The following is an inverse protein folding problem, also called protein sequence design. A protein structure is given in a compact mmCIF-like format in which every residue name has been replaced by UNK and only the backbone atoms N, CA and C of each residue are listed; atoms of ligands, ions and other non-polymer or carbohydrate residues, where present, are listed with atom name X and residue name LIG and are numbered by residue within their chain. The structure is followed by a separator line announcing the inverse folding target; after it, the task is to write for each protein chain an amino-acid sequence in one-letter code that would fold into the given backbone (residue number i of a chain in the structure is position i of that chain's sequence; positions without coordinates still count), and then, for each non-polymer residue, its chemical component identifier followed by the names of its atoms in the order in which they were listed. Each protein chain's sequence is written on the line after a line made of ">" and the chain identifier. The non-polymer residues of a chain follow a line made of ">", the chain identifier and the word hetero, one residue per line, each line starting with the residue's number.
data_IF_435320197681
#
_entry.id   IF_435320197681
#
_cell.length_a   1.000
_cell.length_b   1.000
_cell.length_c   1.000
_cell.angle_alpha   90.00
_cell.angle_beta   90.00
_cell.angle_gamma   90.00
#
_symmetry.space_group_name_H-M   'P 1'
#
loop_
_entity.id
_entity.type
_entity.pdbx_description
1 polymer ?
#
# COMPACT_ATOMS: atom_id res chain seq x y z
N UNK A 1 8.91 4.10 11.78
CA UNK A 1 8.06 4.91 11.19
C UNK A 1 7.17 3.83 11.03
N UNK A 2 7.16 3.46 10.36
CA UNK A 2 6.40 2.07 9.59
C UNK A 2 5.65 1.31 11.20
N UNK A 3 6.51 0.78 11.43
CA UNK A 3 6.32 -0.61 12.84
C UNK A 3 5.34 0.43 14.17
N UNK A 4 5.26 1.61 14.16
CA UNK A 4 4.40 2.38 14.84
C UNK A 4 3.31 3.02 14.19
N UNK A 5 3.57 3.10 12.49
CA UNK A 5 2.26 3.24 11.41
C UNK A 5 1.44 2.13 11.35
N UNK A 6 1.86 1.12 11.42
CA UNK A 6 0.66 0.35 11.33
C UNK A 6 -0.30 -0.33 12.41
N UNK A 7 -0.09 -0.46 13.91
CA UNK A 7 -1.46 -0.50 14.97
C UNK A 7 -1.78 1.07 14.76
N UNK A 8 -1.08 1.94 14.70
CA UNK A 8 -2.22 3.30 14.20
C UNK A 8 -3.25 3.56 13.12
N UNK A 9 -2.88 3.47 11.91
CA UNK A 9 -3.55 2.70 10.61
C UNK A 9 -4.71 1.73 10.93
N UNK A 10 -4.64 0.41 11.59
CA UNK A 10 -5.16 -0.51 11.88
C UNK A 10 -6.67 -0.29 12.79
N UNK A 11 -6.47 0.59 13.67
CA UNK A 11 -7.08 1.35 14.92
C UNK A 11 -7.95 2.63 14.04
N UNK A 12 -7.48 3.35 13.05
CA UNK A 12 -8.19 4.16 12.40
C UNK A 12 -9.28 3.43 11.15
N UNK A 13 -8.79 2.78 11.13
CA UNK A 13 -9.51 1.53 10.04
C UNK A 13 -10.53 0.92 10.65
N UNK A 14 -10.31 0.69 11.95
CA UNK A 14 -11.51 -0.36 12.56
C UNK A 14 -12.37 1.05 13.44
N UNK A 15 -11.86 1.84 13.12
CA UNK A 15 -12.68 2.39 14.83
C UNK A 15 -12.95 3.99 13.70
N UNK A 16 -12.66 4.04 13.24
CA UNK A 16 -13.05 5.34 12.04
C UNK A 16 -12.99 6.15 10.85
N UNK A 17 -12.60 5.62 9.76
CA UNK A 17 -12.68 5.94 8.54
C UNK A 17 -12.92 4.38 7.39
N UNK A 18 -12.93 3.40 8.19
CA UNK A 18 -13.30 2.00 7.46
C UNK A 18 -12.06 1.64 6.76
N UNK A 19 -11.83 0.61 6.48
CA UNK A 19 -10.81 -0.14 5.93
C UNK A 19 -10.18 0.40 4.47
N UNK A 20 -11.20 0.55 3.65
CA UNK A 20 -10.83 0.87 2.39
C UNK A 20 -10.30 1.85 2.63
N UNK A 21 -11.11 3.14 2.87
CA UNK A 21 -10.60 4.73 2.91
C UNK A 21 -9.46 5.22 3.51
N UNK A 22 -9.05 4.22 4.93
CA UNK A 22 -7.74 4.12 5.33
C UNK A 22 -6.67 3.28 4.21
N UNK A 23 -6.83 2.76 3.73
CA UNK A 23 -5.70 2.35 3.02
C UNK A 23 -5.42 3.02 1.49
N UNK A 24 -6.70 3.27 1.25
CA UNK A 24 -6.88 4.86 0.01
C UNK A 24 -6.05 5.95 0.23
N UNK A 25 -5.73 6.34 1.53
CA UNK A 25 -5.18 7.28 1.96
C UNK A 25 -3.76 7.43 2.18
N UNK A 26 -3.48 6.29 3.04
CA UNK A 26 -1.93 5.59 3.10
C UNK A 26 -1.30 5.34 1.38
N UNK A 27 -2.19 4.70 0.70
CA UNK A 27 -1.61 4.79 -0.82
C UNK A 27 -1.55 5.89 -1.40
N UNK A 28 -2.34 6.81 -1.31
CA UNK A 28 -2.05 8.10 -2.03
C UNK A 28 -1.24 8.56 -1.42
N UNK A 29 -0.76 8.53 0.14
CA UNK A 29 0.21 10.00 0.27
C UNK A 29 1.57 8.85 0.33
N UNK A 30 2.08 7.50 0.20
CA UNK A 30 3.07 6.50 0.17
C UNK A 30 3.40 6.47 -1.69
N UNK A 31 2.21 6.74 -2.86
CA UNK A 31 2.30 7.05 -4.40
C UNK A 31 2.78 8.70 -4.34
N UNK A 32 2.06 9.87 -3.56
CA UNK A 32 2.78 10.95 -4.00
C UNK A 32 3.76 11.01 -3.56
N UNK A 33 4.27 10.34 -1.92
CA UNK A 33 5.85 10.89 -1.47
C UNK A 33 6.81 10.15 -2.97
N UNK A 34 6.12 8.68 -3.17
CA UNK A 34 7.58 7.79 -4.58
C UNK A 34 7.77 8.95 -5.89
N UNK A 35 6.90 9.98 -6.38
CA UNK A 35 6.21 10.63 -7.23
C UNK A 35 7.05 11.84 -6.99
N UNK A 36 7.57 12.51 -5.89
CA UNK A 36 8.23 13.56 -5.32
C UNK A 36 9.65 13.08 -5.00
N UNK A 37 9.80 12.03 -4.42
CA UNK A 37 11.38 12.28 -3.36
C UNK A 37 12.47 11.72 -4.64
N UNK A 38 12.05 11.12 -5.82
CA UNK A 38 13.65 10.60 -6.40
C UNK A 38 13.61 12.08 -7.24
N UNK A 39 12.89 13.04 -7.44
CA UNK A 39 13.34 14.25 -7.64
C UNK A 39 14.01 15.29 -7.13
N UNK A 40 14.07 15.30 -5.83
CA UNK A 40 14.40 15.68 -4.67
C UNK A 40 15.76 16.04 -4.44
N UNK A 41 16.91 17.37 -4.53
CA UNK A 41 18.24 16.88 -4.48
C UNK A 41 18.57 17.29 -2.73
N UNK A 42 17.76 17.57 -2.08
CA UNK A 42 18.01 18.14 -0.76
C UNK A 42 18.26 16.96 0.11
N UNK A 43 19.32 16.45 0.30
CA UNK A 43 19.33 15.50 1.50
C UNK A 43 18.40 15.34 2.77
N UNK A 44 18.09 16.20 3.61
CA UNK A 44 16.59 16.43 4.38
C UNK A 44 15.68 16.27 3.90
N UNK A 45 15.27 16.36 2.48
CA UNK A 45 14.27 16.45 2.43
C UNK A 45 13.73 15.20 1.78
N UNK A 46 15.08 14.39 0.97
CA UNK A 46 15.12 12.65 0.70
C UNK A 46 14.86 12.00 2.13
N UNK A 47 15.42 12.75 3.04
CA UNK A 47 15.37 11.76 4.29
C UNK A 47 13.92 11.81 4.66
N UNK A 48 13.35 13.12 4.95
CA UNK A 48 12.01 13.51 5.54
C UNK A 48 10.82 12.59 4.31
N UNK A 49 11.08 12.14 3.22
CA UNK A 49 10.49 11.50 2.11
C UNK A 49 10.19 10.31 2.20
N UNK A 50 12.04 9.75 2.32
CA UNK A 50 11.56 8.28 3.00
C UNK A 50 11.27 7.97 4.37
N UNK A 51 10.74 8.69 4.90
CA UNK A 51 10.58 8.96 6.49
C UNK A 51 9.21 8.37 6.19
N UNK A 52 8.10 9.13 5.64
CA UNK A 52 6.94 9.61 5.33
C UNK A 52 6.80 8.57 4.66
N UNK A 53 7.41 7.93 3.36
CA UNK A 53 7.36 6.80 2.33
C UNK A 53 7.18 5.30 3.06
N UNK A 54 7.84 5.25 4.16
CA UNK A 54 7.74 4.55 5.04
C UNK A 54 6.62 4.02 6.35
N UNK A 55 6.53 5.30 6.35
CA UNK A 55 5.18 5.54 7.43
C UNK A 55 4.08 5.23 7.30
N UNK A 56 4.10 5.53 5.67
CA UNK A 56 2.58 5.07 5.13
C UNK A 56 2.49 4.08 3.98
N UNK A 57 3.23 3.26 3.69
CA UNK A 57 3.21 2.12 2.78
C UNK A 57 3.64 0.95 3.42
N UNK A 58 3.84 1.07 4.94
CA UNK A 58 4.27 -0.01 5.55
C UNK A 58 2.78 -0.58 6.09
N UNK A 59 2.04 -0.02 6.30
CA UNK A 59 0.75 0.00 6.70
C UNK A 59 -0.10 -0.97 6.01
N UNK A 60 0.18 -0.63 4.52
CA UNK A 60 -0.98 -1.28 3.51
C UNK A 60 -1.03 -2.79 3.78
N UNK A 61 0.18 -3.55 4.32
CA UNK A 61 0.46 -4.79 4.03
C UNK A 61 -0.78 -5.71 5.20
N UNK A 62 -0.84 -5.27 6.45
CA UNK A 62 -1.86 -5.74 7.45
C UNK A 62 -2.98 -4.94 7.09
N UNK A 63 -3.29 -4.07 5.95
CA UNK A 63 -4.92 -3.61 6.26
C UNK A 63 -5.42 -4.80 4.85
N UNK A 64 -4.43 -5.19 3.90
CA UNK A 64 -4.39 -6.03 2.91
C UNK A 64 -5.12 -7.18 3.57
N UNK A 65 -4.15 -7.94 4.14
CA UNK A 65 -3.86 -9.13 4.68
C UNK A 65 -5.86 -9.38 5.81
N UNK A 66 -6.02 -7.98 6.72
CA UNK A 66 -7.08 -8.08 7.48
C UNK A 66 -8.13 -8.15 6.71
N UNK A 67 -8.30 -7.02 5.47
CA UNK A 67 -9.65 -7.26 4.27
C UNK A 67 -9.93 -8.51 3.93
N UNK A 68 -8.71 -9.39 3.37
CA UNK A 68 -8.57 -10.61 2.49
C UNK A 68 -9.53 -11.25 4.11
N UNK A 69 -9.15 -11.72 5.21
CA UNK A 69 -9.32 -12.09 6.82
C UNK A 69 -10.40 -11.50 7.42
N UNK A 70 -11.60 -10.91 6.70
CA UNK A 70 -13.05 -10.02 7.02
C UNK A 70 -13.70 -10.42 5.54
N UNK A 71 -12.98 -10.75 4.91
CA UNK A 71 -14.42 -10.83 3.59
C UNK A 71 -13.72 -12.52 2.52
N UNK A 72 -13.03 -13.01 3.33
CA UNK A 72 -12.71 -14.17 3.05
C UNK A 72 -13.55 -15.36 3.50
N UNK A 73 -14.04 -16.78 2.88
CA UNK A 73 -14.89 -17.74 3.68
C UNK A 73 -14.02 -18.62 4.49
N UNK A 74 -14.03 -18.83 5.89
CA UNK A 74 -13.32 -19.64 6.78
C UNK A 74 -12.18 -20.32 6.01
N UNK A 75 -13.17 -21.43 5.21
CA UNK A 75 -12.42 -22.39 4.77
C UNK A 75 -11.05 -22.31 4.16
N UNK A 76 -11.10 -21.21 3.40
CA UNK A 76 -10.27 -20.24 2.24
C UNK A 76 -9.40 -19.55 2.65
N UNK A 77 -9.46 -18.72 3.90
CA UNK A 77 -8.78 -17.51 3.91
C UNK A 77 -7.06 -18.08 4.31
N UNK A 78 -6.61 -18.86 4.72
CA UNK A 78 -5.26 -19.34 4.69
C UNK A 78 -4.38 -19.71 3.02
N UNK A 79 -5.43 -20.30 2.47
CA UNK A 79 -4.89 -20.31 0.86
C UNK A 79 -5.23 -18.99 0.07
N UNK A 80 -6.01 -17.90 0.15
CA UNK A 80 -5.96 -16.51 -0.41
C UNK A 80 -5.01 -15.74 0.51
N UNK A 81 -4.43 -16.05 2.03
CA UNK A 81 -3.90 -15.23 1.96
C UNK A 81 -2.24 -15.99 1.75
N UNK A 82 -2.08 -16.92 1.20
CA UNK A 82 -1.02 -17.46 0.61
C UNK A 82 -1.13 -17.35 -0.47
N UNK A 83 -1.83 -17.12 -1.49
CA UNK A 83 -2.09 -16.19 -2.53
C UNK A 83 -1.53 -15.00 -2.79
N UNK A 84 -2.13 -14.30 -2.05
CA UNK A 84 -1.81 -13.01 -2.37
C UNK A 84 -0.09 -12.61 -1.90
N UNK A 85 0.56 -13.26 -0.77
CA UNK A 85 1.69 -13.28 -0.49
C UNK A 85 2.35 -13.74 -1.31
N UNK A 86 2.33 -14.78 -2.14
CA UNK A 86 3.03 -15.35 -3.37
C UNK A 86 2.81 -14.09 -4.64
N UNK A 87 1.83 -13.67 -4.54
CA UNK A 87 1.82 -12.38 -5.99
C UNK A 87 2.69 -11.55 -5.82
N UNK A 88 2.45 -10.98 -4.03
CA UNK A 88 3.16 -9.85 -3.59
C UNK A 88 4.56 -9.83 -3.82
N UNK A 89 5.40 -11.32 -3.59
CA UNK A 89 6.74 -11.68 -3.44
C UNK A 89 6.90 -11.66 -5.40
N UNK A 90 6.17 -12.09 -6.05
CA UNK A 90 6.50 -12.15 -7.57
C UNK A 90 6.26 -10.54 -8.29
N UNK A 91 5.61 -9.49 -7.54
CA UNK A 91 5.75 -8.14 -7.88
C UNK A 91 6.61 -7.71 -7.79
N UNK A 92 6.93 -7.65 -6.07
CA UNK A 92 8.23 -7.42 -5.89
C UNK A 92 9.75 -7.34 -7.14
N UNK A 93 9.56 -8.73 -7.17
CA UNK A 93 10.73 -9.64 -8.07
C UNK A 93 10.81 -8.64 -9.57
N UNK A 94 9.19 -8.39 -9.60
CA UNK A 94 9.78 -7.61 -11.52
C UNK A 94 9.46 -6.14 -10.67
N UNK A 95 9.46 -5.43 -10.05
CA UNK A 95 9.64 -3.90 -9.30
C UNK A 95 10.84 -3.86 -9.58
N UNK A 96 11.94 -5.18 -8.57
CA UNK A 96 13.16 -4.42 -8.42
C UNK A 96 14.29 -4.70 -9.35
N UNK A 97 13.79 -5.83 -10.74
CA UNK A 97 14.32 -5.66 -11.67
C UNK A 97 14.33 -4.49 -12.63
N UNK A 98 13.01 -4.29 -12.88
CA UNK A 98 12.80 -3.26 -13.11
C UNK A 98 12.92 -1.67 -12.35
N UNK A 99 13.33 -1.61 -11.58
CA UNK A 99 13.28 -0.13 -11.08
C UNK A 99 15.32 -0.13 -10.97
N UNK A 100 15.62 -1.59 -11.11
CA UNK A 100 17.33 -1.42 -11.47
C UNK A 100 17.52 -1.09 -13.07
N UNK A 101 16.77 -1.55 -13.97
CA UNK A 101 16.94 -1.18 -15.19
C UNK A 101 16.37 0.18 -15.51
N UNK A 102 15.56 0.81 -14.88
CA UNK A 102 14.95 2.53 -14.85
C UNK A 102 16.07 3.24 -14.35
N UNK A 103 16.70 2.84 -13.55
CA UNK A 103 17.74 3.54 -12.73
C UNK A 103 18.97 3.81 -13.16
N UNK A 104 19.55 2.89 -14.40
CA UNK A 104 20.63 2.58 -14.76
C UNK A 104 20.22 3.26 -16.29
N UNK A 105 18.90 3.93 -16.89
CA UNK A 105 18.66 4.58 -18.00
C UNK A 105 18.51 5.49 -17.87
N UNK A 106 17.95 6.39 -16.83
CA UNK A 106 17.16 7.67 -16.63
C UNK A 106 17.37 7.93 -15.06
N UNK A 107 17.70 7.41 -14.14
CA UNK A 107 18.43 7.45 -12.62
C UNK A 107 17.21 7.35 -12.32
N UNK A 108 17.69 7.75 -10.41
CA UNK A 108 16.52 7.23 -9.27
C UNK A 108 15.31 8.55 -9.60
N UNK A 109 15.11 9.04 -10.19
CA UNK A 109 13.63 10.03 -10.44
C UNK A 109 12.54 9.02 -10.81
N UNK A 110 13.07 8.86 -12.11
CA UNK A 110 11.97 7.98 -12.74
C UNK A 110 11.75 6.47 -12.29
N UNK A 111 12.96 5.74 -12.08
CA UNK A 111 13.29 4.67 -11.21
C UNK A 111 12.36 4.08 -9.39
N UNK A 112 11.95 5.51 -9.04
CA UNK A 112 11.40 5.96 -7.78
C UNK A 112 10.06 5.98 -8.18
N UNK A 113 9.73 7.01 -8.98
CA UNK A 113 8.35 7.22 -9.54
C UNK A 113 7.50 6.09 -10.09
N UNK A 114 8.17 5.04 -10.72
CA UNK A 114 7.39 3.60 -10.91
C UNK A 114 7.18 3.13 -9.84
N UNK A 115 7.40 3.05 -8.40
CA UNK A 115 6.77 2.62 -7.11
C UNK A 115 5.15 3.28 -7.10
N UNK A 116 4.75 4.48 -7.49
CA UNK A 116 3.59 4.98 -7.30
C UNK A 116 2.88 4.16 -8.56
N UNK A 117 2.79 3.24 -9.37
CA UNK A 117 1.71 2.23 -10.33
C UNK A 117 1.26 1.60 -9.39
N UNK A 118 2.03 1.10 -8.00
CA UNK A 118 0.96 0.28 -7.13
C UNK A 118 0.28 0.49 -6.46
N UNK A 119 0.45 1.77 -5.62
CA UNK A 119 -0.58 2.75 -5.11
C UNK A 119 -1.60 2.69 -5.75
N UNK A 120 -1.22 3.39 -7.17
CA UNK A 120 -2.40 3.68 -7.96
C UNK A 120 -3.71 2.38 -8.64
N UNK A 121 -2.68 1.28 -9.09
CA UNK A 121 -3.39 0.46 -9.38
C UNK A 121 -4.32 -0.49 -7.46
N UNK A 122 -3.71 0.10 -6.35
CA UNK A 122 -4.47 -0.32 -4.94
C UNK A 122 -5.86 0.24 -4.70
N UNK A 123 -5.35 1.73 -5.14
CA UNK A 123 -6.32 2.88 -5.21
C UNK A 123 -7.67 2.45 -5.28
N UNK A 124 -7.29 2.34 -6.76
CA UNK A 124 -8.85 2.12 -7.51
C UNK A 124 -9.30 0.73 -7.19
N UNK A 125 -8.92 0.03 -6.83
CA UNK A 125 -9.16 -1.61 -6.37
C UNK A 125 -10.18 -1.43 -4.66
N UNK A 126 -9.17 -0.56 -4.37
CA UNK A 126 -10.01 0.02 -2.62
C UNK A 126 -10.94 0.75 -3.28
N UNK A 127 -11.16 1.69 -3.85
CA UNK A 127 -12.58 2.23 -4.41
C UNK A 127 -13.68 1.45 -5.07
N UNK A 128 -13.27 0.73 -5.92
CA UNK A 128 -13.96 -0.12 -6.41
C UNK A 128 -14.66 -1.17 -5.39
N UNK A 129 -13.81 -1.52 -4.19
CA UNK A 129 -14.35 -2.16 -3.25
C UNK A 129 -15.21 -1.54 -2.36
N UNK A 130 -15.08 -0.39 -1.81
CA UNK A 130 -15.98 0.34 -1.19
C UNK A 130 -17.29 0.58 -1.45
N UNK A 131 -17.45 0.66 -3.14
CA UNK A 131 -19.03 0.85 -3.33
C UNK A 131 -19.81 -0.69 -3.45
N UNK A 132 -18.57 -1.65 -3.19
CA UNK A 132 -19.73 -3.10 -2.93
C UNK A 132 -20.21 -3.01 -1.83
N UNK A 133 -21.53 -4.00 -1.70
CA UNK A 133 -22.19 -4.62 -0.47
C UNK A 133 -21.32 -5.56 0.16
N UNK A 134 -19.98 -6.48 -0.43
CA UNK A 134 -19.08 -6.70 0.76
C UNK A 134 -18.73 -6.12 1.44
N UNK A 135 -18.01 -4.99 1.24
CA UNK A 135 -17.40 -4.14 1.93
C UNK A 135 -18.01 -3.83 3.69
N UNK A 136 -19.26 -3.69 3.70
CA UNK A 136 -19.73 -3.32 4.68
C UNK A 136 -19.67 -5.40 5.77
N UNK A 137 -18.89 -6.36 5.71
CA UNK A 137 -18.35 -7.27 6.36
C UNK A 137 -16.98 -6.66 6.81
N UNK A 138 -16.65 -5.72 6.13
CA UNK A 138 -14.90 -5.23 6.84
C UNK A 138 -15.07 -3.97 7.67
N UNK A 139 -14.23 -4.22 8.82
CA UNK A 139 -14.21 -3.16 10.07
C UNK A 139 -15.33 -2.72 10.52
N UNK A 140 -16.30 -3.82 11.43
CA UNK A 140 -17.50 -3.97 11.69
C UNK A 140 -18.67 -3.16 10.85
N UNK A 141 -18.35 -2.70 9.48
CA UNK A 141 -19.56 -2.37 8.87
C UNK A 141 -19.41 -0.91 8.21
N UNK A 142 -17.87 -0.70 8.88
CA UNK A 142 -17.47 0.77 8.41
C UNK A 142 -16.65 0.87 6.81
N UNK A 143 -16.75 0.19 6.20
CA UNK A 143 -15.97 -0.44 4.62
C UNK A 143 -14.77 0.24 4.17
#
# INVERSE_FOLDING_TARGET
>A
AGAVASPVAGIVADRWLGRSLTTVVLMALSGSTALWVGFVTSPAAVIAGVLLYGATIVPDSPQFSTAIGELAPPERRGAMLSVSTGLGFLVTMITIATTSLLQAAWGWGPAIALLAAGPAVGIVSMLLLYVRPEAQAMAGGRR
#
